data_IF_095286273971
#
_entry.id   IF_095286273971
#
_cell.length_a   1.000
_cell.length_b   1.000
_cell.length_c   1.000
_cell.angle_alpha   90.00
_cell.angle_beta   90.00
_cell.angle_gamma   90.00
#
_symmetry.space_group_name_H-M   'P 1'
#
loop_
_entity.id
_entity.type
_entity.pdbx_description
1 polymer ?
#
# COMPACT_ATOMS: atom_id res chain seq x y z
N UNK A 1 -19.17 -5.90 4.41
CA UNK A 1 -17.70 -6.03 5.31
C UNK A 1 -17.49 -4.47 5.15
N UNK A 2 -16.92 -3.91 6.05
CA UNK A 2 -16.13 -2.59 6.02
C UNK A 2 -14.71 -2.67 6.22
N UNK A 3 -14.28 -2.74 4.91
CA UNK A 3 -12.21 -2.71 5.02
C UNK A 3 -11.86 -1.44 5.08
N UNK A 4 -11.10 -0.94 5.79
CA UNK A 4 -10.17 -0.22 5.73
C UNK A 4 -8.57 -0.65 5.39
N UNK A 5 -7.77 0.19 4.43
CA UNK A 5 -6.19 0.41 4.35
C UNK A 5 -6.02 2.05 3.99
N UNK A 6 -4.86 2.21 4.68
CA UNK A 6 -4.47 3.60 4.78
C UNK A 6 -2.63 2.90 3.53
N UNK A 7 -2.97 3.97 2.46
CA UNK A 7 -1.98 3.82 1.88
C UNK A 7 -0.58 5.22 1.42
N UNK A 8 0.10 4.75 2.07
CA UNK A 8 1.21 5.69 2.53
C UNK A 8 2.06 6.25 0.88
N UNK A 9 1.98 7.52 0.91
CA UNK A 9 2.29 8.07 -0.70
C UNK A 9 4.31 8.35 -0.36
N UNK A 10 5.06 6.97 -0.49
CA UNK A 10 6.12 6.93 -0.52
C UNK A 10 7.07 6.69 -1.66
N UNK A 11 6.25 7.16 -2.44
CA UNK A 11 7.39 7.67 -3.83
C UNK A 11 6.68 6.21 -4.87
N UNK A 12 7.44 5.92 -6.16
CA UNK A 12 7.06 4.93 -6.92
C UNK A 12 6.43 3.50 -7.01
N UNK A 13 5.71 3.50 -7.40
CA UNK A 13 5.61 1.64 -6.87
C UNK A 13 6.24 0.82 -7.89
N UNK A 14 6.73 -0.52 -7.57
CA UNK A 14 7.10 -1.35 -8.22
C UNK A 14 6.42 -2.79 -8.05
N UNK A 15 6.59 -3.15 -9.12
CA UNK A 15 6.22 -4.43 -9.36
C UNK A 15 5.83 -5.47 -8.00
N UNK A 16 6.41 -5.56 -6.92
CA UNK A 16 6.35 -6.32 -5.86
C UNK A 16 5.41 -5.68 -4.96
N UNK A 17 4.78 -4.35 -5.37
CA UNK A 17 4.08 -3.92 -4.46
C UNK A 17 2.38 -4.00 -5.44
N UNK A 18 2.52 -4.20 -6.33
CA UNK A 18 1.22 -4.42 -7.56
C UNK A 18 1.15 -5.94 -6.49
N UNK A 19 1.64 -6.64 -7.14
CA UNK A 19 1.43 -8.24 -6.75
C UNK A 19 1.35 -8.84 -5.39
N UNK A 20 1.98 -7.99 -4.40
CA UNK A 20 2.08 -8.32 -3.27
C UNK A 20 0.83 -7.41 -2.51
N UNK A 21 0.30 -6.57 -2.88
CA UNK A 21 -1.46 -5.96 -2.26
C UNK A 21 -2.06 -5.32 -2.87
N UNK A 22 -1.36 -4.37 -4.22
CA UNK A 22 -2.40 -4.03 -4.69
C UNK A 22 -3.24 -4.40 -5.55
N UNK A 23 -3.11 -5.85 -6.22
CA UNK A 23 -4.24 -6.48 -6.78
C UNK A 23 -4.87 -7.26 -6.05
N UNK A 24 -4.80 -7.42 -4.98
CA UNK A 24 -5.41 -7.69 -4.04
C UNK A 24 -6.87 -6.92 -3.44
N UNK A 25 -6.15 -5.57 -3.62
CA UNK A 25 -7.11 -4.94 -2.79
C UNK A 25 -8.33 -4.51 -3.85
N UNK A 26 -7.77 -4.56 -5.43
CA UNK A 26 -8.50 -4.47 -6.53
C UNK A 26 -9.34 -5.32 -6.37
N UNK A 27 -8.94 -6.96 -6.26
CA UNK A 27 -10.28 -7.57 -5.82
C UNK A 27 -10.99 -7.90 -5.37
N UNK A 28 -10.84 -7.29 -4.04
CA UNK A 28 -11.79 -6.96 -2.68
C UNK A 28 -12.53 -5.73 -2.79
N UNK A 29 -12.42 -5.05 -4.04
CA UNK A 29 -13.62 -4.08 -4.24
C UNK A 29 -14.78 -5.01 -4.38
N UNK A 30 -14.70 -5.81 -5.15
CA UNK A 30 -16.27 -6.43 -5.81
C UNK A 30 -17.04 -7.13 -4.49
N UNK A 31 -16.14 -7.87 -3.63
CA UNK A 31 -16.79 -8.36 -2.36
C UNK A 31 -16.88 -7.74 -0.96
N UNK A 32 -16.53 -6.25 -1.11
CA UNK A 32 -16.20 -5.50 0.41
C UNK A 32 -16.72 -4.04 0.23
N UNK A 33 -17.37 -3.63 0.85
CA UNK A 33 -16.79 -1.87 1.40
C UNK A 33 -15.59 -1.51 1.15
N UNK A 34 -15.13 -1.06 0.08
CA UNK A 34 -13.35 -0.75 0.75
C UNK A 34 -13.69 0.57 1.22
N UNK A 35 -12.55 1.38 2.37
CA UNK A 35 -11.99 2.32 2.73
C UNK A 35 -11.26 2.89 2.39
N UNK A 36 -10.38 3.64 1.40
CA UNK A 36 -9.12 3.63 0.59
C UNK A 36 -8.91 5.13 0.71
N UNK A 37 -7.72 5.79 1.85
CA UNK A 37 -7.15 7.19 1.91
C UNK A 37 -5.46 6.77 1.69
N UNK A 38 -5.05 7.90 1.06
CA UNK A 38 -3.41 8.48 1.18
C UNK A 38 -3.22 9.02 2.40
N UNK A 39 -2.23 8.45 2.98
CA UNK A 39 -2.32 8.51 4.52
C UNK A 39 -1.18 9.69 4.69
N UNK A 40 -1.42 10.64 4.31
CA UNK A 40 -0.56 12.16 4.31
C UNK A 40 -0.56 12.56 5.75
N UNK A 41 -1.04 12.29 6.13
CA UNK A 41 -0.92 12.65 7.63
C UNK A 41 0.22 12.04 8.60
N UNK A 42 0.14 10.90 8.11
CA UNK A 42 1.31 9.67 8.50
C UNK A 42 3.05 10.11 7.95
N UNK A 43 2.94 10.48 6.67
CA UNK A 43 3.87 10.61 5.71
C UNK A 43 4.87 11.68 6.46
N UNK A 44 3.70 12.95 7.28
CA UNK A 44 4.49 13.69 7.88
C UNK A 44 5.79 13.44 9.18
N UNK A 45 5.47 12.01 9.39
CA UNK A 45 6.55 11.23 10.59
C UNK A 45 7.93 11.13 10.30
N UNK A 46 7.74 11.07 8.70
CA UNK A 46 8.51 10.57 7.82
C UNK A 46 9.48 11.79 6.90
N UNK A 47 8.61 12.85 6.40
CA UNK A 47 9.27 14.16 5.83
C UNK A 47 8.09 15.66 6.36
N UNK A 48 8.80 16.50 6.45
CA UNK A 48 7.85 17.82 6.89
C UNK A 48 8.12 19.15 5.64
N UNK A 49 8.57 18.51 4.43
CA UNK A 49 8.24 19.10 3.17
C UNK A 49 7.21 19.15 2.79
N UNK A 50 6.20 19.98 3.06
CA UNK A 50 4.89 19.83 2.35
C UNK A 50 5.04 19.78 0.59
N UNK A 51 5.75 20.34 0.00
CA UNK A 51 5.62 20.40 -1.45
C UNK A 51 5.98 19.22 -1.72
N UNK A 52 6.73 18.40 -1.30
CA UNK A 52 7.10 17.04 -1.98
C UNK A 52 6.01 16.04 -1.31
N UNK A 53 5.25 16.21 0.00
CA UNK A 53 4.35 15.51 0.32
C UNK A 53 2.82 15.73 -0.26
N UNK A 54 2.64 16.91 -0.93
CA UNK A 54 1.94 16.98 -1.44
C UNK A 54 1.66 16.65 -3.01
N UNK A 55 3.07 16.61 -3.83
CA UNK A 55 3.55 15.67 -4.80
C UNK A 55 3.12 14.18 -4.99
N UNK A 56 4.09 13.89 -4.13
CA UNK A 56 3.94 12.31 -3.71
C UNK A 56 2.70 12.02 -3.50
N UNK A 57 1.34 12.60 -2.89
CA UNK A 57 0.07 12.24 -2.41
C UNK A 57 -0.62 11.94 -3.80
N UNK A 58 -0.30 13.52 -4.93
CA UNK A 58 -1.16 13.39 -6.05
C UNK A 58 -0.42 11.57 -6.65
N UNK A 59 0.79 11.70 -6.83
CA UNK A 59 1.32 10.47 -7.51
C UNK A 59 1.02 9.62 -7.05
N UNK A 60 0.58 8.82 -5.33
CA UNK A 60 0.22 7.77 -4.70
C UNK A 60 -1.27 7.63 -5.61
N UNK A 61 -1.88 9.06 -5.55
CA UNK A 61 -3.11 8.64 -5.38
C UNK A 61 -3.68 8.43 -7.29
N UNK A 62 -3.00 9.43 -7.89
CA UNK A 62 -2.89 8.62 -9.69
C UNK A 62 -2.30 7.44 -9.83
N UNK A 63 -1.56 6.68 -9.31
CA UNK A 63 -0.87 5.45 -9.17
C UNK A 63 -1.92 4.30 -8.65
N UNK A 64 -2.08 4.66 -7.75
CA UNK A 64 -3.85 3.44 -7.48
C UNK A 64 -4.86 3.70 -8.23
N UNK A 65 -5.66 4.62 -8.47
CA UNK A 65 -6.47 5.01 -9.32
C UNK A 65 -6.00 3.98 -11.06
N UNK A 66 -4.84 3.88 -11.71
CA UNK A 66 -4.17 3.60 -12.53
C UNK A 66 -4.28 2.21 -12.35
N UNK A 67 -3.59 1.52 -11.25
CA UNK A 67 -3.72 0.45 -10.99
C UNK A 67 -5.05 -0.47 -10.85
N UNK A 68 -6.16 -0.07 -10.40
CA UNK A 68 -7.47 -0.66 -10.91
C UNK A 68 -8.31 -0.55 -9.61
N UNK A 69 -7.82 0.78 -8.55
CA UNK A 69 -8.98 0.96 -8.18
C UNK A 69 -10.08 2.18 -8.09
N UNK A 70 -10.94 1.56 -8.70
CA UNK A 70 -12.37 2.09 -8.76
C UNK A 70 -13.25 3.09 -7.63
N UNK A 71 -13.04 4.48 -8.25
CA UNK A 71 -13.72 5.51 -6.81
C UNK A 71 -15.16 5.29 -6.95
N UNK A 72 -15.50 4.76 -7.71
CA UNK A 72 -17.48 4.26 -7.86
C UNK A 72 -18.00 3.17 -6.92
N UNK A 73 -16.76 2.27 -6.69
CA UNK A 73 -16.73 0.71 -6.16
C UNK A 73 -16.23 1.13 -4.26
N UNK A 74 -15.30 1.89 -4.30
CA UNK A 74 -14.55 2.37 -3.46
C UNK A 74 -14.73 3.65 -2.80
N UNK A 75 -14.64 4.14 -1.70
CA UNK A 75 -14.79 5.10 -1.15
C UNK A 75 -12.79 5.40 -0.81
N UNK A 76 -12.69 6.66 -1.50
CA UNK A 76 -11.23 6.86 -1.87
C UNK A 76 -10.55 8.12 -1.96
N UNK A 77 -10.07 8.77 -1.26
CA UNK A 77 -9.52 9.94 -0.76
C UNK A 77 -8.45 10.52 -0.01
N UNK A 78 -7.80 11.61 -0.11
CA UNK A 78 -6.65 12.09 1.25
C UNK A 78 -7.01 12.08 2.65
N UNK A 79 -6.20 11.57 3.28
CA UNK A 79 -6.75 11.56 4.54
C UNK A 79 -6.47 13.06 5.01
N UNK A 80 -6.24 14.14 4.92
CA UNK A 80 -6.20 15.09 5.15
C UNK A 80 -7.59 15.95 4.97
N UNK A 81 -8.33 15.45 3.82
CA UNK A 81 -9.40 16.02 3.80
C UNK A 81 -10.62 15.72 4.48
N UNK A 82 -10.35 14.53 5.56
CA UNK A 82 -11.48 14.06 6.63
C UNK A 82 -11.10 14.79 7.59
N UNK A 83 -11.00 15.81 8.06
CA UNK A 83 -10.43 16.19 9.47
C UNK A 83 -10.96 15.86 10.30
N UNK A 84 -12.12 15.54 10.88
CA UNK A 84 -12.66 14.58 11.71
C UNK A 84 -11.84 13.51 11.86
N UNK A 85 -10.65 13.07 11.17
CA UNK A 85 -9.48 12.03 11.91
C UNK A 85 -9.11 12.66 12.87
N UNK A 86 -8.56 14.30 13.19
CA UNK A 86 -8.00 14.67 13.70
C UNK A 86 -8.67 14.75 15.05
N UNK A 87 -9.69 14.97 15.15
CA UNK A 87 -10.56 15.67 16.12
C UNK A 87 -10.87 14.29 17.04
N UNK A 88 -11.09 12.96 16.27
CA UNK A 88 -11.36 12.23 16.78
C UNK A 88 -9.50 11.48 17.65
N UNK A 89 -8.93 11.68 16.94
CA UNK A 89 -7.36 11.49 17.52
C UNK A 89 -7.01 12.02 18.60
N UNK A 90 -7.72 13.39 19.11
CA UNK A 90 -7.45 14.55 19.94
C UNK A 90 -8.03 13.30 21.18
N UNK A 91 -9.22 12.92 20.96
CA UNK A 91 -10.22 11.94 21.63
C UNK A 91 -9.74 10.98 22.37
N UNK A 92 -9.57 10.50 21.10
CA UNK A 92 -8.59 8.97 21.78
C UNK A 92 -7.49 9.09 22.26
N UNK A 93 -6.90 10.21 22.50
CA UNK A 93 -5.67 10.62 23.18
C UNK A 93 -5.86 10.68 24.45
N UNK A 94 -7.25 10.88 25.43
CA UNK A 94 -7.30 10.97 26.32
C UNK A 94 -7.73 9.58 26.89
N UNK A 95 -8.01 8.56 26.25
CA UNK A 95 -8.31 6.93 26.50
C UNK A 95 -6.97 6.14 26.14
N UNK A 96 -5.99 7.09 25.65
CA UNK A 96 -4.60 6.10 25.41
C UNK A 96 -3.83 6.08 26.77
N UNK A 97 -3.14 5.25 27.23
CA UNK A 97 -2.30 5.22 28.13
C UNK A 97 -0.84 5.51 27.80
N UNK A 98 0.02 6.11 28.15
CA UNK A 98 1.71 6.65 27.77
C UNK A 98 1.86 4.70 27.47
N UNK A 99 2.01 4.32 28.57
CA UNK A 99 2.74 2.87 28.86
C UNK A 99 1.94 1.54 27.57
N UNK A 100 1.06 2.29 26.80
CA UNK A 100 0.42 1.23 25.83
C UNK A 100 1.59 1.85 24.27
N UNK A 101 1.36 2.76 24.26
CA UNK A 101 2.18 3.98 23.10
C UNK A 101 4.05 2.96 22.94
N UNK A 102 4.59 3.20 24.28
CA UNK A 102 5.67 3.31 24.85
C UNK A 102 6.56 1.34 24.85
N UNK A 103 5.41 0.66 24.84
CA UNK A 103 5.58 -0.62 24.05
C UNK A 103 5.37 -1.12 22.72
N UNK A 104 4.86 -0.17 21.94
CA UNK A 104 5.02 0.14 20.21
C UNK A 104 6.27 0.15 20.12
N UNK A 105 6.39 -1.30 19.25
CA UNK A 105 8.12 -1.59 19.01
C UNK A 105 7.93 -0.33 17.44
N UNK A 106 7.51 0.00 16.71
CA UNK A 106 7.90 0.52 15.88
C UNK A 106 8.20 2.54 16.20
N UNK A 107 7.76 2.42 17.10
CA UNK A 107 8.67 3.67 17.83
C UNK A 107 10.16 3.61 17.79
N UNK A 108 10.39 2.67 19.01
CA UNK A 108 11.80 2.38 18.94
C UNK A 108 12.59 1.96 17.35
N UNK A 109 11.99 1.04 16.78
CA UNK A 109 12.28 0.84 15.60
C UNK A 109 12.94 2.09 14.96
N UNK A 110 12.07 2.98 14.88
CA UNK A 110 11.81 4.26 13.88
C UNK A 110 13.34 5.53 14.37
N UNK A 111 13.46 5.54 15.87
CA UNK A 111 14.07 5.90 16.63
C UNK A 111 15.78 5.59 16.03
N UNK A 112 16.04 4.29 16.62
CA UNK A 112 16.87 3.54 15.88
C UNK A 112 17.67 3.56 14.65
N UNK A 113 16.45 3.63 13.82
CA UNK A 113 16.91 3.97 12.28
C UNK A 113 17.15 5.90 12.15
N UNK A 114 17.45 6.15 12.84
CA UNK A 114 17.97 7.76 12.90
C UNK A 114 16.78 9.14 13.33
N UNK A 115 15.29 8.02 12.91
CA UNK A 115 14.13 9.35 12.78
C UNK A 115 14.17 10.09 14.21
N UNK A 116 13.50 11.45 14.01
CA UNK A 116 13.47 12.14 14.95
C UNK A 116 12.47 11.56 16.16
N UNK A 117 12.58 11.68 17.47
CA UNK A 117 12.06 11.49 18.19
C UNK A 117 10.84 11.71 19.08
N UNK A 118 10.15 12.67 17.85
CA UNK A 118 9.09 13.49 17.74
C UNK A 118 7.83 13.43 18.70
N UNK A 119 7.30 13.73 19.23
CA UNK A 119 5.43 13.56 19.60
C UNK A 119 4.45 13.12 18.79
N UNK A 120 4.90 13.31 17.04
CA UNK A 120 3.92 12.64 16.22
C UNK A 120 4.31 11.39 16.04
N UNK A 121 5.64 11.60 15.83
CA UNK A 121 6.18 9.68 15.72
C UNK A 121 6.08 8.59 17.43
N UNK A 122 5.45 9.24 18.21
CA UNK A 122 5.73 8.78 19.40
C UNK A 122 3.92 8.01 19.38
N UNK A 123 2.89 9.15 18.87
CA UNK A 123 1.89 9.39 19.01
C UNK A 123 0.98 8.38 17.95
N UNK A 124 1.37 8.41 16.51
CA UNK A 124 1.42 7.95 15.43
C UNK A 124 -0.03 6.97 15.70
N UNK A 125 0.13 5.75 16.48
CA UNK A 125 -0.59 5.20 16.62
C UNK A 125 -2.15 5.06 17.16
N UNK A 126 -1.80 6.00 17.87
CA UNK A 126 -3.22 7.10 18.19
C UNK A 126 -4.26 7.36 16.85
N UNK A 127 -3.37 8.26 16.24
CA UNK A 127 -3.92 8.46 14.83
C UNK A 127 -4.41 7.41 13.62
N UNK A 128 -3.52 6.30 13.80
CA UNK A 128 -3.76 5.18 13.02
C UNK A 128 -5.42 4.50 13.57
N UNK A 129 -5.44 4.83 15.07
CA UNK A 129 -6.46 4.04 15.77
C UNK A 129 -7.70 5.15 15.33
N UNK A 130 -7.71 6.33 15.25
CA UNK A 130 -8.93 7.09 14.51
C UNK A 130 -9.09 6.93 13.37
N UNK A 131 -7.76 6.60 12.56
CA UNK A 131 -8.71 6.45 11.41
C UNK A 131 -9.70 5.26 10.81
N UNK A 132 -9.17 4.04 11.91
CA UNK A 132 -9.78 2.84 11.72
C UNK A 132 -11.17 2.89 12.56
N UNK A 133 -10.95 3.56 13.52
CA UNK A 133 -12.41 3.53 14.45
C UNK A 133 -13.65 4.36 13.47
N UNK A 134 -12.97 5.39 13.26
CA UNK A 134 -14.02 6.79 12.62
C UNK A 134 -14.98 5.68 11.64
N UNK A 135 -14.50 4.98 11.19
CA UNK A 135 -15.60 3.98 9.54
C UNK A 135 -16.02 2.97 10.20
N UNK A 136 -15.86 2.59 11.71
CA UNK A 136 -16.35 1.44 11.79
C UNK A 136 -16.11 0.22 10.65
N UNK A 137 -14.87 0.41 10.74
CA UNK A 137 -13.99 -0.60 9.98
C UNK A 137 -13.77 -2.08 10.44
N UNK A 138 -14.15 -3.24 10.45
CA UNK A 138 -14.29 -4.58 10.92
C UNK A 138 -12.79 -5.10 10.46
N UNK A 139 -12.31 -5.01 9.15
CA UNK A 139 -11.06 -5.70 8.71
C UNK A 139 -10.34 -4.44 8.13
N UNK A 140 -8.83 -4.45 8.92
CA UNK A 140 -7.92 -4.04 8.39
C UNK A 140 -6.91 -5.07 7.56
N UNK A 141 -6.10 -4.99 6.78
CA UNK A 141 -5.48 -5.56 6.23
C UNK A 141 -3.99 -4.86 6.02
N UNK A 142 -3.29 -5.89 6.89
CA UNK A 142 -1.94 -5.00 7.18
C UNK A 142 -0.70 -6.16 7.18
N UNK A 143 0.48 -6.23 7.06
CA UNK A 143 1.44 -6.90 7.19
C UNK A 143 1.77 -7.22 8.70
N UNK A 144 2.63 -8.37 8.82
CA UNK A 144 2.74 -8.75 10.16
C UNK A 144 3.64 -7.72 11.24
N UNK A 145 3.92 -6.63 10.56
CA UNK A 145 4.69 -5.53 11.15
C UNK A 145 4.28 -4.59 11.71
N UNK A 146 2.66 -4.80 11.63
CA UNK A 146 1.73 -3.26 11.72
C UNK A 146 0.22 -4.22 12.60
N UNK A 147 0.16 -5.67 12.72
CA UNK A 147 -0.78 -6.17 13.31
C UNK A 147 -1.16 -5.20 15.09
N UNK A 148 0.54 -4.98 15.64
CA UNK A 148 -0.12 -4.54 16.65
C UNK A 148 -0.38 -2.98 16.67
N UNK A 149 -0.90 -2.68 15.46
CA UNK A 149 -0.94 -0.87 15.48
C UNK A 149 -2.75 -1.33 15.44
N UNK A 150 -2.99 -2.06 14.83
CA UNK A 150 -4.67 -2.62 14.99
C UNK A 150 -5.25 -3.40 16.11
N UNK A 151 -4.51 -3.96 16.99
CA UNK A 151 -4.35 -4.23 18.39
C UNK A 151 -4.62 -3.12 19.34
N UNK A 152 -3.73 -1.98 19.23
CA UNK A 152 -3.62 -0.71 20.38
C UNK A 152 -5.33 -0.35 19.85
N UNK A 153 -5.37 -0.18 18.07
CA UNK A 153 -6.94 0.25 17.82
C UNK A 153 -7.80 -0.34 18.61
N UNK A 154 -7.77 -1.72 18.92
CA UNK A 154 -8.98 -2.27 19.33
C UNK A 154 -9.07 -2.02 21.05
N UNK A 155 -7.40 -1.67 21.82
CA UNK A 155 -7.87 -2.04 23.25
C UNK A 155 -8.38 -0.34 23.45
N UNK A 156 -7.90 0.62 22.60
CA UNK A 156 -8.49 1.93 22.63
C UNK A 156 -10.01 1.60 22.31
N UNK A 157 -10.45 0.90 21.58
CA UNK A 157 -11.94 1.11 21.00
C UNK A 157 -12.74 0.48 22.52
N UNK A 158 -12.07 -0.76 22.99
CA UNK A 158 -12.58 -1.46 23.88
C UNK A 158 -12.38 -0.48 24.83
N UNK A 159 -11.58 0.11 25.55
CA UNK A 159 -11.81 1.28 26.95
C UNK A 159 -12.76 2.43 26.52
N UNK A 160 -12.97 3.03 25.53
CA UNK A 160 -13.87 3.78 25.23
C UNK A 160 -15.68 3.25 25.28
N UNK A 161 -15.46 1.87 24.50
CA UNK A 161 -16.87 1.09 25.03
C UNK A 161 -17.48 0.85 25.79
N UNK A 162 -16.53 0.61 27.24
CA UNK A 162 -16.52 0.29 28.57
C UNK A 162 -17.01 1.88 29.52
N UNK A 163 -16.65 2.71 29.00
CA UNK A 163 -16.37 4.04 29.52
C UNK A 163 -18.08 4.80 28.59
N UNK A 164 -18.59 4.62 27.94
CA UNK A 164 -19.30 5.30 27.03
C UNK A 164 -20.51 4.19 26.44
N UNK A 165 -20.34 2.86 26.62
CA UNK A 165 -21.17 2.23 25.99
C UNK A 165 -20.52 1.80 24.59
N UNK A 166 -21.48 1.16 23.61
CA UNK A 166 -20.69 0.32 22.01
C UNK A 166 -20.50 1.52 21.31
N UNK A 167 -19.64 2.32 20.78
CA UNK A 167 -19.34 3.66 20.49
C UNK A 167 -18.68 2.84 18.98
N UNK A 168 -17.49 2.14 19.21
CA UNK A 168 -16.77 1.48 17.99
C UNK A 168 -16.76 0.14 17.83
N UNK A 169 -17.19 0.12 16.37
CA UNK A 169 -16.84 -1.48 16.30
C UNK A 169 -15.00 -2.06 16.45
N UNK A 170 -15.29 -3.13 16.66
CA UNK A 170 -13.94 -3.58 17.20
C UNK A 170 -13.35 -4.27 15.45
N UNK A 171 -11.74 -3.44 15.50
CA UNK A 171 -11.07 -3.85 14.30
C UNK A 171 -10.26 -5.28 14.11
N UNK A 172 -10.69 -5.95 13.23
CA UNK A 172 -9.60 -7.26 12.89
C UNK A 172 -8.86 -6.82 12.10
N UNK A 173 -7.18 -7.29 12.30
CA UNK A 173 -5.99 -7.44 11.73
C UNK A 173 -6.01 -8.50 11.05
N UNK A 174 -5.99 -8.49 9.42
CA UNK A 174 -5.93 -9.02 8.48
C UNK A 174 -4.74 -9.35 8.03
N UNK A 175 -3.83 -10.61 7.89
CA UNK A 175 -2.54 -10.82 7.63
C UNK A 175 -3.23 -11.58 6.45
N UNK A 176 -2.31 -11.15 5.65
CA UNK A 176 -2.50 -12.06 4.06
C UNK A 176 -1.33 -13.03 3.95
N UNK A 177 -1.64 -14.42 4.32
CA UNK A 177 -0.57 -15.00 4.25
C UNK A 177 0.45 -15.61 3.04
N UNK A 178 -0.72 -15.67 1.99
CA UNK A 178 -0.48 -15.40 0.35
C UNK A 178 0.20 -14.93 -0.44
N UNK A 179 0.87 -13.52 0.40
CA UNK A 179 1.25 -12.75 -0.28
C UNK A 179 2.43 -13.21 -1.28
N UNK A 180 2.52 -13.59 -2.18
CA UNK A 180 4.01 -14.09 -3.38
C UNK A 180 5.14 -13.05 -2.46
N UNK A 181 5.70 -13.26 -2.19
CA UNK A 181 7.06 -13.08 -2.09
C UNK A 181 7.96 -12.42 -3.93
N UNK A 182 7.28 -11.14 -4.29
CA UNK A 182 8.14 -11.19 -5.25
C UNK A 182 9.35 -10.72 -5.50
N UNK A 183 10.49 -11.51 -5.87
CA UNK A 183 11.94 -11.32 -6.00
C UNK A 183 12.37 -9.97 -6.91
N UNK A 184 13.32 -9.70 -6.06
CA UNK A 184 14.22 -7.93 -6.49
C UNK A 184 14.92 -8.70 -7.70
N UNK A 185 15.91 -7.66 -8.67
CA UNK A 185 16.67 -7.89 -9.29
C UNK A 185 17.79 -8.91 -8.95
N UNK A 186 17.71 -8.95 -7.46
CA UNK A 186 18.74 -9.39 -7.08
C UNK A 186 18.42 -10.92 -6.32
N UNK A 187 17.32 -11.49 -6.45
CA UNK A 187 17.00 -12.66 -6.01
C UNK A 187 16.11 -12.23 -4.65
N UNK A 188 16.39 -11.19 -3.79
CA UNK A 188 16.27 -11.16 -2.28
C UNK A 188 14.71 -10.71 -2.61
N UNK A 189 14.24 -9.93 -1.69
CA UNK A 189 12.79 -9.87 -1.95
C UNK A 189 12.65 -8.58 -2.06
N UNK A 190 12.04 -8.33 -3.62
CA UNK A 190 11.96 -6.43 -3.81
C UNK A 190 11.24 -5.52 -3.17
N UNK A 191 12.21 -4.85 -2.83
CA UNK A 191 12.45 -3.68 -1.80
C UNK A 191 13.63 -2.07 -2.57
N UNK A 192 12.43 -1.00 -2.10
CA UNK A 192 12.96 0.18 -2.44
C UNK A 192 14.51 0.40 -1.77
N UNK A 193 14.63 -0.68 -0.46
CA UNK A 193 15.67 -0.54 0.32
C UNK A 193 16.64 -0.88 0.05
N UNK A 194 16.55 -2.38 -0.74
CA UNK A 194 17.72 -2.67 -1.21
C UNK A 194 17.75 -2.58 -2.96
N UNK A 195 17.35 -1.53 -3.68
CA UNK A 195 17.62 -1.01 -4.71
C UNK A 195 17.44 -2.14 -5.85
N UNK A 196 16.66 -3.21 -5.40
CA UNK A 196 16.16 -4.21 -6.98
C UNK A 196 14.46 -4.09 -6.91
N UNK A 197 14.37 -2.87 -7.64
CA UNK A 197 12.90 -2.93 -7.75
C UNK A 197 12.83 -2.54 -9.27
N UNK A 198 11.71 -3.07 -9.89
CA UNK A 198 11.08 -3.17 -11.39
C UNK A 198 10.11 -2.19 -10.89
N UNK A 199 10.41 -1.01 -11.29
CA UNK A 199 8.86 0.13 -11.24
C UNK A 199 7.97 0.03 -12.60
N UNK A 200 7.05 0.16 -11.74
CA UNK A 200 5.79 0.15 -13.19
C UNK A 200 5.62 1.32 -13.78
N UNK A 201 5.75 3.02 -12.95
CA UNK A 201 5.70 3.72 -14.17
C UNK A 201 7.16 4.51 -14.60
N UNK A 202 8.61 3.52 -14.36
CA UNK A 202 9.21 4.52 -14.57
C UNK A 202 9.13 4.19 -16.53
N UNK A 203 10.26 5.22 -17.40
CA UNK A 203 10.71 5.46 -18.67
C UNK A 203 10.97 3.72 -18.70
N UNK A 204 10.53 3.39 -20.24
CA UNK A 204 11.05 2.26 -20.84
C UNK A 204 12.11 2.34 -21.01
N UNK A 205 13.30 3.32 -20.77
CA UNK A 205 15.06 3.53 -21.02
C UNK A 205 15.09 2.46 -19.28
N UNK A 206 14.65 3.52 -18.23
CA UNK A 206 14.86 2.90 -16.72
C UNK A 206 14.21 1.51 -16.54
N UNK A 207 13.16 1.28 -17.10
CA UNK A 207 12.76 -0.05 -16.85
C UNK A 207 13.71 -1.47 -18.05
N UNK A 208 13.78 -0.99 -18.94
CA UNK A 208 15.08 -1.64 -19.59
C UNK A 208 16.16 -2.09 -19.04
N UNK A 209 16.57 -1.19 -18.35
CA UNK A 209 17.93 -0.74 -17.07
C UNK A 209 17.73 -2.11 -16.02
N UNK A 210 16.71 -1.75 -15.14
CA UNK A 210 16.14 -2.54 -14.18
C UNK A 210 16.26 -4.48 -14.56
N UNK A 211 15.29 -4.54 -15.65
CA UNK A 211 15.44 -5.90 -16.01
C UNK A 211 16.51 -6.72 -16.49
N UNK A 212 17.31 -5.52 -17.26
CA UNK A 212 18.96 -6.20 -17.79
C UNK A 212 19.60 -6.42 -16.61
N UNK A 213 19.45 -5.46 -15.26
CA UNK A 213 20.26 -5.88 -14.43
C UNK A 213 19.96 -7.29 -13.55
N UNK A 214 18.54 -8.01 -13.29
CA UNK A 214 18.34 -8.75 -13.07
C UNK A 214 19.71 -9.90 -13.11
N UNK A 215 20.44 -10.65 -11.59
CA UNK A 215 21.14 -11.64 -11.27
C UNK A 215 21.12 -13.07 -12.22
N UNK A 216 21.53 -13.56 -12.97
CA UNK A 216 21.38 -14.76 -13.30
C UNK A 216 23.30 -15.83 -13.08
N UNK A 217 23.15 -16.86 -13.35
CA UNK A 217 24.05 -17.49 -12.94
C UNK A 217 24.67 -17.45 -14.89
N UNK A 218 25.45 -18.58 -14.83
CA UNK A 218 26.90 -18.23 -15.80
C UNK A 218 26.92 -19.22 -16.75
N UNK A 219 25.20 -19.99 -17.04
CA UNK A 219 24.77 -21.05 -18.36
C UNK A 219 25.37 -20.50 -19.42
N UNK A 220 25.89 -21.18 -19.85
CA UNK A 220 26.28 -21.44 -21.61
C UNK A 220 24.68 -20.74 -22.04
N UNK A 221 25.28 -20.35 -23.51
CA UNK A 221 23.70 -20.22 -24.47
C UNK A 221 23.11 -21.55 -24.71
N UNK A 222 23.71 -22.50 -25.00
CA UNK A 222 23.11 -23.60 -26.00
C UNK A 222 22.77 -24.55 -24.95
N UNK A 223 23.27 -24.31 -23.64
CA UNK A 223 22.68 -25.51 -22.44
C UNK A 223 21.48 -25.44 -21.77
N UNK A 224 20.70 -26.10 -21.19
CA UNK A 224 19.47 -26.24 -20.27
C UNK A 224 19.59 -24.89 -19.31
N UNK A 225 18.34 -24.39 -18.98
CA UNK A 225 18.66 -23.39 -18.27
C UNK A 225 18.23 -24.03 -16.57
N UNK A 226 17.99 -23.65 -15.79
CA UNK A 226 17.15 -23.91 -14.57
C UNK A 226 16.24 -23.00 -14.11
N UNK A 227 15.21 -23.16 -14.64
CA UNK A 227 13.89 -22.12 -14.54
C UNK A 227 13.23 -22.07 -13.19
N UNK A 228 13.33 -22.77 -12.35
CA UNK A 228 12.79 -22.90 -10.75
C UNK A 228 13.61 -21.93 -10.30
N UNK A 229 15.15 -21.84 -9.98
CA UNK A 229 16.07 -20.97 -9.78
C UNK A 229 16.00 -19.54 -10.02
N UNK A 230 15.78 -19.12 -11.48
CA UNK A 230 15.69 -18.10 -12.57
C UNK A 230 15.23 -17.07 -11.78
N UNK A 231 15.71 -15.92 -11.56
CA UNK A 231 14.77 -14.77 -10.94
C UNK A 231 14.16 -14.23 -12.18
N UNK A 232 14.11 -13.83 -13.13
CA UNK A 232 13.79 -13.87 -14.62
C UNK A 232 12.60 -14.61 -14.82
N UNK A 233 12.68 -16.01 -14.46
CA UNK A 233 11.40 -16.96 -14.82
C UNK A 233 10.33 -16.70 -13.88
N UNK A 234 10.76 -16.85 -12.07
CA UNK A 234 9.81 -16.23 -11.01
C UNK A 234 9.15 -14.88 -11.52
N UNK A 235 9.69 -14.30 -11.92
CA UNK A 235 9.12 -12.69 -12.35
C UNK A 235 8.03 -12.76 -13.49
N UNK A 236 8.64 -13.21 -14.28
CA UNK A 236 7.59 -13.74 -15.50
C UNK A 236 6.81 -13.92 -15.34
N UNK A 237 6.23 -15.18 -14.66
CA UNK A 237 5.28 -15.96 -14.02
C UNK A 237 4.06 -15.36 -13.60
N UNK A 238 4.17 -13.81 -13.02
CA UNK A 238 3.49 -13.45 -12.40
C UNK A 238 2.84 -12.28 -13.50
N UNK A 239 3.04 -12.82 -14.61
CA UNK A 239 2.24 -12.20 -16.08
C UNK A 239 1.63 -12.80 -16.88
N UNK A 240 2.11 -13.97 -16.45
CA UNK A 240 2.12 -15.51 -17.83
C UNK A 240 0.61 -16.06 -17.04
N UNK A 241 -0.59 -16.86 -17.42
CA UNK A 241 -1.69 -18.28 -17.06
C UNK A 241 -0.42 -19.39 -17.29
N UNK A 242 -1.38 -20.31 -16.73
CA UNK A 242 -0.71 -21.68 -16.18
C UNK A 242 -0.20 -22.13 -17.97
N UNK A 243 -0.65 -21.71 -19.10
CA UNK A 243 -0.39 -22.44 -20.36
C UNK A 243 1.38 -21.38 -20.87
N UNK A 244 1.23 -20.30 -20.68
CA UNK A 244 2.14 -19.50 -20.60
C UNK A 244 3.35 -19.50 -19.80
N UNK A 245 3.09 -20.41 -18.66
CA UNK A 245 4.25 -20.06 -17.62
C UNK A 245 4.65 -21.84 -18.00
N UNK A 246 4.31 -22.72 -18.52
CA UNK A 246 5.05 -23.67 -18.77
C UNK A 246 5.45 -24.11 -20.55
N UNK A 247 5.08 -23.18 -21.38
CA UNK A 247 5.72 -22.38 -22.53
C UNK A 247 6.65 -21.87 -22.20
N UNK A 248 7.47 -21.07 -21.42
CA UNK A 248 8.58 -20.73 -20.85
C UNK A 248 9.33 -21.43 -20.23
N UNK A 249 9.18 -22.06 -19.23
CA UNK A 249 9.55 -23.24 -19.06
C UNK A 249 10.38 -24.44 -19.99
N UNK A 250 9.22 -24.72 -20.99
CA UNK A 250 10.22 -25.75 -21.83
C UNK A 250 11.07 -24.77 -22.97
N UNK A 251 10.99 -23.39 -23.04
CA UNK A 251 12.08 -22.49 -23.82
C UNK A 251 13.26 -22.46 -22.93
N UNK A 252 13.11 -22.98 -21.40
CA UNK A 252 14.30 -22.75 -20.43
C UNK A 252 15.36 -24.31 -20.27
N UNK A 253 14.44 -24.85 -21.06
CA UNK A 253 14.59 -26.73 -20.65
C UNK A 253 15.46 -27.13 -22.27
N UNK A 254 14.78 -26.51 -23.24
CA UNK A 254 15.31 -27.24 -24.14
C UNK A 254 16.74 -26.00 -24.39
N UNK A 255 17.22 -25.56 -23.73
CA UNK A 255 18.58 -24.38 -24.25
C UNK A 255 18.29 -23.70 -25.43
N UNK A 256 19.59 -22.99 -26.01
CA UNK A 256 19.85 -22.43 -27.45
C UNK A 256 19.54 -20.51 -27.24
N UNK A 257 18.95 -20.52 -25.67
CA UNK A 257 18.37 -19.27 -25.66
C UNK A 257 19.47 -18.72 -24.41
N UNK A 258 19.56 -17.40 -24.70
CA UNK A 258 20.62 -17.01 -23.46
C UNK A 258 19.76 -16.00 -22.72
N UNK A 259 19.95 -15.52 -21.40
CA UNK A 259 19.27 -14.75 -20.76
C UNK A 259 18.97 -13.70 -21.11
N UNK A 260 19.61 -13.29 -22.27
CA UNK A 260 19.12 -11.77 -22.62
C UNK A 260 18.26 -12.21 -23.31
N UNK A 261 17.77 -12.46 -24.19
CA UNK A 261 16.29 -13.44 -24.76
C UNK A 261 15.25 -13.32 -24.03
N UNK A 262 15.07 -13.76 -22.51
CA UNK A 262 14.48 -13.68 -21.65
C UNK A 262 14.63 -12.61 -20.94
N UNK A 263 15.22 -12.02 -20.40
CA UNK A 263 15.24 -10.01 -20.40
C UNK A 263 14.77 -9.42 -21.42
N UNK A 264 15.11 -9.49 -22.20
CA UNK A 264 13.95 -8.94 -23.28
C UNK A 264 12.64 -9.71 -23.62
N UNK A 265 12.11 -10.75 -23.44
CA UNK A 265 10.48 -10.91 -23.49
C UNK A 265 9.83 -10.45 -21.85
N UNK A 266 11.06 -10.92 -20.64
CA UNK A 266 9.76 -10.34 -19.37
C UNK A 266 9.85 -8.79 -20.34
N UNK A 267 10.91 -7.50 -20.32
CA UNK A 267 10.39 -6.38 -20.63
C UNK A 267 9.30 -5.83 -21.25
N UNK A 268 8.86 -7.26 -22.40
CA UNK A 268 7.66 -6.90 -23.40
C UNK A 268 6.47 -7.43 -22.48
N UNK A 269 6.83 -8.45 -21.70
CA UNK A 269 5.57 -8.73 -20.48
C UNK A 269 4.99 -7.55 -19.50
N UNK A 270 6.25 -6.96 -18.93
CA UNK A 270 5.78 -6.21 -17.74
C UNK A 270 5.31 -4.46 -18.78
N UNK A 271 5.55 -4.59 -19.72
CA UNK A 271 5.33 -3.09 -20.74
C UNK A 271 4.15 -3.59 -21.43
N UNK A 272 3.59 -4.69 -21.43
CA UNK A 272 2.17 -5.18 -22.41
C UNK A 272 1.24 -4.98 -20.74
N UNK A 273 1.75 -5.66 -19.89
CA UNK A 273 1.13 -6.24 -18.92
C UNK A 273 0.64 -4.46 -18.53
N UNK A 274 1.35 -3.36 -17.89
CA UNK A 274 1.31 -2.10 -17.37
C UNK A 274 0.82 -0.91 -18.46
N UNK A 275 0.41 -1.19 -19.65
CA UNK A 275 0.63 -0.21 -20.84
C UNK A 275 -0.66 0.91 -20.44
N UNK A 276 -2.00 0.47 -20.17
CA UNK A 276 -3.18 1.08 -19.96
C UNK A 276 -3.15 1.76 -18.47
N UNK A 277 -2.43 1.10 -17.22
CA UNK A 277 -2.11 1.60 -16.53
C UNK A 277 -1.50 3.00 -16.47
N UNK A 278 0.13 2.86 -17.19
CA UNK A 278 0.91 3.91 -17.23
C UNK A 278 0.04 5.18 -18.64
N UNK A 279 -0.45 4.60 -19.05
CA UNK A 279 -1.48 6.00 -20.24
C UNK A 279 -2.31 6.53 -19.11
N UNK A 280 -3.11 5.98 -18.39
CA UNK A 280 -4.44 6.42 -17.07
C UNK A 280 -3.57 7.20 -16.11
N UNK A 281 -2.11 6.77 -15.56
CA UNK A 281 -1.63 7.64 -15.15
C UNK A 281 -1.41 8.59 -15.45
N UNK A 282 -0.30 8.66 -16.46
CA UNK A 282 -0.02 10.24 -17.04
C UNK A 282 -0.94 11.05 -17.60
N UNK A 283 -2.52 10.46 -17.96
CA UNK A 283 -3.34 11.30 -17.94
C UNK A 283 -4.20 12.15 -17.11
N UNK A 284 -4.12 11.30 -15.83
CA UNK A 284 -3.99 11.45 -14.43
C UNK A 284 -3.27 13.23 -14.12
N UNK A 285 -1.99 13.24 -14.35
CA UNK A 285 -1.02 13.46 -13.62
C UNK A 285 -1.18 14.87 -14.32
N UNK A 286 -1.34 14.98 -15.86
CA UNK A 286 -1.39 15.83 -16.51
C UNK A 286 -2.88 16.96 -16.31
N UNK A 287 -4.06 16.19 -16.03
CA UNK A 287 -5.40 16.59 -15.69
C UNK A 287 -5.44 17.06 -13.97
N UNK A 288 -4.74 17.72 -13.11
CA UNK A 288 -4.72 17.40 -11.65
C UNK A 288 -6.06 17.87 -11.44
N UNK A 289 -6.80 18.70 -11.94
CA UNK A 289 -7.92 18.77 -11.47
C UNK A 289 -8.90 17.77 -11.54
N UNK A 290 -9.58 16.66 -12.50
CA UNK A 290 -10.13 15.67 -12.45
C UNK A 290 -9.83 14.69 -11.44
N UNK A 291 -8.07 14.28 -11.30
CA UNK A 291 -7.75 13.68 -9.96
C UNK A 291 -8.52 14.01 -8.78
N UNK A 292 -8.15 15.60 -8.62
CA UNK A 292 -8.42 16.05 -7.24
C UNK A 292 -10.30 16.11 -7.15
N UNK A 293 -11.11 16.16 -8.22
CA UNK A 293 -12.46 16.38 -8.35
C UNK A 293 -13.28 14.19 -7.94
N UNK A 294 -11.69 13.60 -8.26
CA UNK A 294 -11.95 11.84 -7.53
C UNK A 294 -11.63 11.96 -6.18
N UNK A 295 -10.83 12.59 -5.97
CA UNK A 295 -10.48 12.52 -4.31
C UNK A 295 -11.48 13.51 -3.45
N UNK A 296 -12.02 14.33 -4.12
CA UNK A 296 -13.29 14.90 -3.50
C UNK A 296 -14.47 14.75 -3.30
N UNK A 297 -14.46 13.95 -4.29
CA UNK A 297 -15.77 12.72 -4.50
C UNK A 297 -15.55 11.78 -3.41
N UNK A 298 -14.81 10.80 -3.43
CA UNK A 298 -14.75 9.57 -2.10
C UNK A 298 -14.61 10.68 -0.77
N UNK A 299 -13.67 11.68 -0.57
CA UNK A 299 -13.58 13.19 0.40
C UNK A 299 -14.98 13.12 1.14
N UNK A 300 -16.21 13.19 0.19
CA UNK A 300 -17.18 13.71 0.63
C UNK A 300 -18.57 12.44 1.30
N UNK A 301 -17.99 11.26 0.61
CA UNK A 301 -18.63 9.99 0.94
C UNK A 301 -18.20 9.93 2.54
N UNK A 302 -16.63 10.23 2.85
CA UNK A 302 -16.10 9.58 3.67
C UNK A 302 -16.47 10.57 5.04
N UNK A 303 -16.52 11.66 4.96
CA UNK A 303 -16.94 13.14 5.54
C UNK A 303 -18.01 12.77 6.20
N UNK A 304 -19.27 12.18 5.44
CA UNK A 304 -20.72 12.28 5.74
C UNK A 304 -20.25 11.20 7.01
N UNK A 305 -19.96 9.83 6.81
CA UNK A 305 -19.70 8.69 7.45
C UNK A 305 -19.12 9.27 9.00
N UNK A 306 -17.79 10.22 8.90
CA UNK A 306 -17.10 10.50 9.80
C UNK A 306 -18.09 11.70 10.81
N UNK A 307 -18.97 12.52 10.17
CA UNK A 307 -19.47 13.31 11.05
C UNK A 307 -20.54 12.27 12.04
N UNK A 308 -21.25 11.64 11.06
CA UNK A 308 -22.22 10.70 11.80
C UNK A 308 -21.39 10.33 13.26
N UNK A 309 -20.68 9.57 13.12
CA UNK A 309 -19.91 8.85 14.13
C UNK A 309 -18.99 10.40 15.06
N UNK A 310 -18.81 10.66 14.66
CA UNK A 310 -18.23 12.58 15.76
C UNK A 310 -19.42 12.91 16.24
N UNK A 311 -20.71 12.81 15.71
CA UNK A 311 -21.86 13.44 16.64
C UNK A 311 -22.03 12.55 17.37
N UNK A 312 -22.18 10.90 17.77
CA UNK A 312 -22.63 10.64 18.70
C UNK A 312 -21.11 10.39 19.69
N UNK A 313 -19.87 10.73 19.34
CA UNK A 313 -19.13 11.18 20.22
C UNK A 313 -19.26 12.63 21.07
N UNK A 314 -19.85 13.48 20.57
CA UNK A 314 -19.65 14.71 20.80
C UNK A 314 -20.57 14.93 22.17
N UNK A 315 -21.61 13.85 21.64
CA UNK A 315 -22.80 14.12 22.67
C UNK A 315 -22.75 13.36 23.91
N UNK A 316 -21.64 12.21 23.60
CA UNK A 316 -20.81 11.62 25.10
C UNK A 316 -19.38 12.71 25.67
N UNK A 317 -19.41 13.66 24.96
CA UNK A 317 -18.56 14.77 25.87
C UNK A 317 -19.09 15.94 25.91
N UNK A 318 -20.09 16.16 25.93
CA UNK A 318 -20.60 17.36 26.13
C UNK A 318 -20.49 18.72 24.82
N UNK A 319 -20.31 18.28 23.67
CA UNK A 319 -19.69 19.12 22.96
C UNK A 319 -20.81 19.41 21.44
#
# INVERSE_FOLDING_TARGET
>A
MRVLTGLQPSGDLHIGNYFGAIKQMVDAQEKSQMFMFIANYHAMTSSQDGEKLKQNSLKAAAAFLSLGIDPQKSVFWLQSDVKEVMELYWVLSQFTPMGLLERAHSYKDKVAKGLSASHGLFSYPVLMAADILLFDTQIVPVGKDQIQHVEIARDIALKVNNEWGEIFTLPEAKVNEEVAVVVGTDGAKMSKSYQNTIDIFSSEKTLKKQISSIVTDSTALEDPKDHENCNIFKIAKLFLDESGQKELQIRYEKGGEGYGHFKMYLNELVNAYFKEAREKYNELLEKPSHLKEILDFGATKARKIAQEKMQKIYEKIGL
#
